data_IF_435798822936
#
_entry.id   IF_435798822936
#
_cell.length_a   1.000
_cell.length_b   1.000
_cell.length_c   1.000
_cell.angle_alpha   90.00
_cell.angle_beta   90.00
_cell.angle_gamma   90.00
#
_symmetry.space_group_name_H-M   'P 1'
#
loop_
_entity.id
_entity.type
_entity.pdbx_description
1 polymer ?
#
# COMPACT_ATOMS: atom_id res chain seq x y z
N UNK A 1 -29.51 22.67 43.91
CA UNK A 1 -29.11 22.86 42.19
C UNK A 1 -28.09 21.51 41.29
N UNK A 2 -28.53 20.82 40.63
CA UNK A 2 -27.84 19.99 39.93
C UNK A 2 -27.98 20.19 38.13
N UNK A 3 -27.00 19.96 37.42
CA UNK A 3 -26.70 20.14 36.38
C UNK A 3 -27.73 19.07 35.19
N UNK A 4 -28.82 19.76 34.31
CA UNK A 4 -28.77 19.53 33.17
C UNK A 4 -28.19 18.96 32.74
N UNK A 5 -28.70 17.87 31.62
CA UNK A 5 -28.28 16.93 30.14
C UNK A 5 -28.08 17.79 29.27
N UNK A 6 -27.09 17.91 28.44
CA UNK A 6 -27.04 18.51 26.85
C UNK A 6 -26.97 17.36 25.81
N UNK A 7 -28.01 17.47 25.42
CA UNK A 7 -28.70 16.35 24.28
C UNK A 7 -27.77 16.62 22.90
N UNK A 8 -27.47 15.59 22.31
CA UNK A 8 -27.45 15.24 21.01
C UNK A 8 -27.84 16.10 19.72
N UNK A 9 -27.13 17.37 19.38
CA UNK A 9 -27.75 18.06 18.19
C UNK A 9 -27.61 17.11 16.66
N UNK A 10 -28.28 16.02 16.10
CA UNK A 10 -28.48 15.56 15.21
C UNK A 10 -28.74 16.88 13.91
N UNK A 11 -28.11 17.42 13.17
CA UNK A 11 -28.26 18.47 12.16
C UNK A 11 -28.98 17.05 10.95
N UNK A 12 -30.23 16.85 11.02
CA UNK A 12 -30.34 16.76 9.37
C UNK A 12 -31.06 17.52 8.61
N UNK A 13 -30.00 17.52 7.77
CA UNK A 13 -30.43 18.16 6.62
C UNK A 13 -31.05 17.03 5.35
N UNK A 14 -32.31 17.23 5.45
CA UNK A 14 -33.12 16.39 4.36
C UNK A 14 -32.81 17.09 3.53
N UNK A 15 -32.42 16.26 2.51
CA UNK A 15 -32.67 16.30 0.84
C UNK A 15 -33.94 15.81 0.27
N UNK A 16 -34.72 16.68 -0.08
CA UNK A 16 -35.94 15.51 -1.41
C UNK A 16 -34.89 15.05 -2.78
N UNK A 17 -35.33 14.32 -3.09
CA UNK A 17 -35.10 13.52 -3.96
C UNK A 17 -34.94 14.20 -5.63
N UNK A 18 -33.66 14.16 -6.40
CA UNK A 18 -33.62 14.57 -7.41
C UNK A 18 -32.58 13.42 -8.51
N UNK A 19 -33.05 12.58 -9.15
CA UNK A 19 -32.42 11.41 -9.41
C UNK A 19 -30.92 11.40 -10.65
N UNK A 20 -30.01 10.19 -10.08
CA UNK A 20 -28.77 9.96 -10.26
C UNK A 20 -28.24 9.00 -9.59
N UNK A 21 -27.60 8.03 -10.31
CA UNK A 21 -27.09 6.73 -9.45
C UNK A 21 -26.14 7.25 -8.60
N UNK A 22 -25.25 7.22 -7.44
CA UNK A 22 -25.04 6.78 -6.54
C UNK A 22 -24.38 8.26 -5.82
N UNK A 23 -24.95 8.14 -4.72
CA UNK A 23 -24.15 8.78 -3.79
C UNK A 23 -23.38 8.09 -3.21
N UNK A 24 -22.02 7.92 -3.28
CA UNK A 24 -20.76 7.44 -2.78
C UNK A 24 -20.77 8.43 -1.22
N UNK A 25 -20.73 8.11 -0.43
CA UNK A 25 -20.33 8.75 0.50
C UNK A 25 -18.58 7.61 0.71
N UNK A 26 -17.57 8.86 0.81
CA UNK A 26 -16.50 8.28 0.65
C UNK A 26 -15.82 8.40 2.19
N UNK A 27 -15.78 6.94 2.12
CA UNK A 27 -15.34 6.31 4.23
C UNK A 27 -13.83 6.60 3.54
N UNK A 28 -13.37 7.73 4.33
CA UNK A 28 -11.56 8.51 4.46
C UNK A 28 -11.02 6.88 5.22
N UNK A 29 -10.46 6.02 4.19
CA UNK A 29 -9.40 5.11 5.21
C UNK A 29 -8.55 5.79 5.00
N UNK A 30 -7.83 6.60 5.98
CA UNK A 30 -6.09 6.43 6.10
C UNK A 30 -5.58 7.35 4.79
N UNK A 31 -5.64 8.84 5.00
CA UNK A 31 -4.74 9.93 4.59
C UNK A 31 -3.85 9.89 3.52
N UNK A 32 -4.01 8.37 2.44
CA UNK A 32 -3.02 8.01 1.34
C UNK A 32 -3.57 8.94 -0.15
N UNK A 33 -4.58 9.38 -0.17
CA UNK A 33 -5.02 10.15 -1.66
C UNK A 33 -4.03 11.30 -2.09
N UNK A 34 -3.15 11.41 -1.13
CA UNK A 34 -2.10 12.96 -1.48
C UNK A 34 -1.45 12.63 -3.21
N UNK A 35 -0.96 12.17 -3.33
CA UNK A 35 -0.10 11.60 -4.34
C UNK A 35 -0.91 11.42 -6.35
N UNK A 36 -2.31 11.77 -5.87
CA UNK A 36 -3.02 11.02 -6.95
C UNK A 36 -3.33 12.33 -7.45
N UNK A 37 -3.21 13.44 -7.05
CA UNK A 37 -3.77 14.78 -7.29
C UNK A 37 -2.90 15.43 -8.32
N UNK A 38 -1.61 15.22 -8.18
CA UNK A 38 -0.33 15.48 -8.50
C UNK A 38 -0.09 15.59 -10.08
N UNK A 39 -0.78 14.30 -10.84
CA UNK A 39 -0.53 13.78 -11.85
C UNK A 39 -1.95 13.83 -12.96
N UNK A 40 -3.21 14.72 -12.46
CA UNK A 40 -3.78 14.79 -14.00
C UNK A 40 -4.21 16.25 -13.76
N UNK A 41 -3.39 16.90 -14.81
CA UNK A 41 -3.30 18.30 -15.08
C UNK A 41 -4.95 18.95 -15.18
N UNK A 42 -5.51 19.63 -15.10
CA UNK A 42 -6.11 20.56 -15.61
C UNK A 42 -7.34 20.29 -16.35
N UNK A 43 -8.73 20.18 -15.94
CA UNK A 43 -9.90 19.97 -16.17
C UNK A 43 -10.96 20.64 -16.04
N UNK A 44 -10.62 21.78 -16.63
CA UNK A 44 -11.62 23.23 -16.90
C UNK A 44 -12.27 23.71 -15.69
N UNK A 45 -12.64 24.94 -15.73
CA UNK A 45 -12.64 26.21 -15.25
C UNK A 45 -14.29 25.60 -14.30
N UNK A 46 -14.49 26.03 -13.13
CA UNK A 46 -16.27 26.57 -12.87
C UNK A 46 -16.44 25.49 -11.32
N UNK A 47 -15.84 24.77 -10.83
CA UNK A 47 -15.87 24.71 -9.39
C UNK A 47 -15.50 24.85 -8.28
N UNK A 48 -15.87 25.83 -7.55
CA UNK A 48 -14.93 26.16 -6.43
C UNK A 48 -14.58 25.48 -4.71
N UNK A 49 -13.76 24.81 -5.62
CA UNK A 49 -13.62 23.81 -4.27
C UNK A 49 -13.14 24.40 -3.06
N UNK A 50 -14.04 23.85 -1.84
CA UNK A 50 -13.12 24.08 -0.48
C UNK A 50 -11.37 24.53 -0.28
N UNK A 51 -10.98 26.07 -0.25
CA UNK A 51 -9.86 25.70 -0.04
C UNK A 51 -8.48 24.92 0.59
N UNK A 52 -7.50 24.61 -0.50
CA UNK A 52 -6.95 23.60 -0.44
C UNK A 52 -5.81 24.05 1.25
N UNK A 53 -5.91 23.15 1.98
CA UNK A 53 -4.93 23.70 2.77
C UNK A 53 -4.13 22.28 2.77
N UNK A 54 -2.98 22.32 2.96
CA UNK A 54 -2.71 20.61 2.97
C UNK A 54 -2.31 20.11 4.19
N UNK A 55 -2.96 19.50 4.53
CA UNK A 55 -3.88 18.68 5.44
C UNK A 55 -2.29 18.29 6.37
N UNK A 56 -1.84 18.96 7.31
CA UNK A 56 -0.31 18.40 7.89
C UNK A 56 -1.03 16.73 8.34
N UNK A 57 -0.26 15.80 8.18
CA UNK A 57 -0.58 14.24 8.48
C UNK A 57 -0.36 14.27 9.96
N UNK A 58 -0.97 13.64 10.70
CA UNK A 58 -1.18 13.41 12.52
C UNK A 58 0.04 13.21 12.60
N UNK A 59 0.34 13.32 13.89
CA UNK A 59 2.07 12.98 14.67
C UNK A 59 2.15 11.69 14.80
N UNK A 60 1.02 10.64 14.55
CA UNK A 60 0.88 9.33 14.90
C UNK A 60 1.11 8.83 13.48
N UNK A 61 0.62 9.37 12.42
CA UNK A 61 0.71 8.57 11.16
C UNK A 61 1.77 8.87 10.86
N UNK A 62 2.99 10.19 10.98
CA UNK A 62 4.61 10.38 10.38
C UNK A 62 5.11 9.39 11.44
N UNK A 63 4.81 8.78 12.87
CA UNK A 63 5.64 7.56 13.80
C UNK A 63 5.71 6.47 13.01
N UNK A 64 4.34 6.39 12.58
CA UNK A 64 4.01 5.22 12.02
C UNK A 64 4.50 5.14 10.63
N UNK A 65 5.07 5.92 9.40
CA UNK A 65 5.17 6.20 8.67
C UNK A 65 7.26 5.66 8.78
N UNK A 66 7.37 6.25 10.01
CA UNK A 66 9.17 5.97 10.10
C UNK A 66 9.50 5.07 11.23
N UNK A 67 8.59 4.51 11.46
CA UNK A 67 8.79 2.85 11.75
C UNK A 67 8.39 1.85 10.78
N UNK A 68 7.34 2.01 9.75
CA UNK A 68 7.15 0.97 8.99
C UNK A 68 8.61 1.34 8.10
N UNK A 69 9.69 2.34 7.69
CA UNK A 69 10.93 2.28 6.91
C UNK A 69 12.21 1.65 7.58
N UNK A 70 11.78 1.97 8.42
CA UNK A 70 12.89 1.15 9.88
C UNK A 70 12.64 -0.40 9.52
N UNK A 71 11.71 -0.36 9.82
CA UNK A 71 11.11 -2.64 9.48
C UNK A 71 11.06 -2.70 8.15
N UNK A 72 11.19 -1.53 7.27
CA UNK A 72 11.48 -2.55 5.72
C UNK A 72 12.71 -2.36 5.46
N UNK A 73 13.58 -1.57 5.80
CA UNK A 73 14.63 -1.31 5.97
C UNK A 73 15.81 -2.51 6.58
N UNK A 74 15.52 -3.25 7.56
CA UNK A 74 15.72 -4.26 8.29
C UNK A 74 16.85 -3.66 10.04
N UNK A 75 16.44 -2.12 10.04
CA UNK A 75 17.01 -1.48 11.38
C UNK A 75 16.21 -2.45 12.16
N UNK A 76 14.90 -2.19 12.25
CA UNK A 76 14.09 -2.70 13.11
C UNK A 76 14.17 -4.48 12.27
N UNK A 77 14.46 -5.47 13.32
CA UNK A 77 14.26 -6.88 12.96
C UNK A 77 13.15 -7.96 13.49
N UNK A 78 12.42 -8.60 12.99
CA UNK A 78 11.71 -9.48 13.33
C UNK A 78 11.97 -10.13 15.35
N UNK A 79 10.99 -9.49 15.81
CA UNK A 79 11.47 -10.38 17.35
C UNK A 79 12.07 -8.76 17.94
N UNK A 80 12.41 -7.67 17.20
CA UNK A 80 12.50 -6.42 18.12
C UNK A 80 11.55 -5.79 18.84
N UNK A 81 12.03 -5.52 20.19
CA UNK A 81 10.88 -4.92 21.04
C UNK A 81 10.72 -3.53 20.81
N UNK A 82 9.53 -2.72 20.49
CA UNK A 82 8.83 -1.57 20.50
C UNK A 82 8.73 -0.98 21.97
N UNK A 83 9.53 -0.35 22.41
CA UNK A 83 8.75 0.31 23.76
C UNK A 83 8.60 1.47 23.89
N UNK A 84 7.40 2.00 23.87
CA UNK A 84 6.41 3.51 23.62
C UNK A 84 7.39 4.59 24.20
N UNK A 85 7.63 4.68 25.69
CA UNK A 85 8.67 5.65 26.22
C UNK A 85 10.19 5.82 25.07
N UNK A 86 10.74 4.72 24.70
CA UNK A 86 11.87 5.01 24.06
C UNK A 86 11.69 5.74 22.71
N UNK A 87 10.98 5.17 21.91
CA UNK A 87 10.15 5.56 21.04
C UNK A 87 9.63 7.41 20.80
N UNK A 88 8.39 7.54 22.10
CA UNK A 88 8.44 8.99 22.42
C UNK A 88 10.16 9.90 22.49
N UNK A 89 10.62 9.56 23.34
CA UNK A 89 11.90 10.09 23.78
C UNK A 89 12.82 10.60 22.31
N UNK A 90 12.82 9.11 21.83
CA UNK A 90 13.73 9.35 20.06
C UNK A 90 12.97 10.38 19.12
N UNK A 91 11.10 10.25 19.19
CA UNK A 91 10.63 11.03 18.32
C UNK A 91 10.50 12.69 18.90
N UNK A 92 10.71 12.47 20.22
CA UNK A 92 10.82 13.89 21.31
C UNK A 92 9.35 14.37 21.58
N UNK A 93 8.20 13.14 21.56
CA UNK A 93 7.62 13.21 21.72
C UNK A 93 6.20 13.08 22.93
N UNK A 94 5.07 12.48 23.23
CA UNK A 94 4.46 12.11 24.37
C UNK A 94 4.08 10.59 23.91
N UNK A 95 3.94 9.82 24.99
CA UNK A 95 3.55 8.23 24.45
C UNK A 95 2.25 7.65 23.51
N UNK A 96 1.46 9.27 24.05
CA UNK A 96 -0.14 8.89 23.01
C UNK A 96 0.05 8.81 21.82
N UNK A 97 0.95 9.42 20.57
CA UNK A 97 1.02 9.17 19.42
C UNK A 97 1.60 7.98 18.94
N UNK A 98 2.65 7.92 19.86
CA UNK A 98 3.39 6.80 19.66
C UNK A 98 2.42 5.15 19.95
N UNK A 99 1.61 5.17 20.56
CA UNK A 99 0.95 4.36 21.16
C UNK A 99 -0.69 4.17 20.07
N UNK A 100 -0.95 5.28 19.53
CA UNK A 100 -1.94 5.33 18.20
C UNK A 100 -1.10 4.76 17.19
N UNK A 101 0.35 5.04 16.43
CA UNK A 101 0.86 4.39 15.69
C UNK A 101 1.06 2.67 16.00
N UNK A 102 1.40 2.39 17.00
CA UNK A 102 1.51 0.92 16.95
C UNK A 102 0.71 0.22 17.09
N UNK A 103 -0.57 0.77 17.22
CA UNK A 103 -2.07 0.35 17.16
C UNK A 103 -2.20 -0.13 15.50
N UNK A 104 -2.11 1.20 15.09
CA UNK A 104 -2.09 1.10 13.34
C UNK A 104 -1.15 0.39 13.02
N UNK A 105 -0.26 -0.07 13.39
CA UNK A 105 0.99 -0.98 12.70
C UNK A 105 0.58 -2.55 13.25
N UNK A 106 0.23 -2.76 14.55
CA UNK A 106 -0.73 -3.63 14.77
C UNK A 106 -1.74 -4.02 13.89
N UNK A 107 -2.79 -3.42 13.64
CA UNK A 107 -4.18 -3.30 12.17
C UNK A 107 -3.42 -3.94 10.82
N UNK A 108 -2.10 -3.23 10.43
CA UNK A 108 -1.15 -3.92 9.40
C UNK A 108 -1.01 -5.02 9.54
N UNK A 109 -0.76 -5.57 10.87
CA UNK A 109 0.11 -7.03 11.04
C UNK A 109 1.51 -7.00 11.03
N UNK A 110 2.10 -5.57 11.15
CA UNK A 110 4.05 -5.55 11.20
C UNK A 110 4.32 -5.71 12.46
N UNK A 111 3.35 -5.12 13.55
CA UNK A 111 3.79 -5.61 14.93
C UNK A 111 2.95 -6.42 15.65
N UNK A 112 3.11 -6.84 16.73
CA UNK A 112 2.00 -7.60 18.15
C UNK A 112 2.14 -7.01 19.03
N UNK A 113 1.10 -6.63 19.58
CA UNK A 113 1.01 -6.13 21.57
C UNK A 113 1.35 -6.91 22.28
N UNK A 114 2.43 -6.62 23.31
CA UNK A 114 2.67 -7.45 24.11
C UNK A 114 2.05 -6.66 25.86
N UNK A 115 1.81 -7.54 26.33
CA UNK A 115 0.86 -6.88 27.41
C UNK A 115 1.80 -5.72 28.79
N UNK A 116 1.46 -5.00 28.86
CA UNK A 116 2.11 -3.59 29.59
C UNK A 116 3.41 -3.60 29.38
N UNK A 117 3.59 -4.21 27.92
CA UNK A 117 5.47 -4.29 27.66
C UNK A 117 5.54 -3.31 26.19
N UNK A 118 4.77 -2.76 25.85
CA UNK A 118 4.54 -2.52 24.43
C UNK A 118 4.47 -2.64 23.31
N UNK A 119 5.19 -3.07 22.46
CA UNK A 119 4.71 -3.98 20.95
C UNK A 119 6.24 -4.94 20.63
N UNK A 120 6.01 -5.59 19.52
CA UNK A 120 7.80 -6.62 18.76
C UNK A 120 7.16 -6.20 17.51
N UNK A 121 7.95 -6.48 16.71
CA UNK A 121 7.71 -6.35 15.40
C UNK A 121 7.45 -8.20 14.85
N UNK A 122 6.74 -8.51 13.99
CA UNK A 122 5.97 -9.29 14.04
C UNK A 122 7.07 -10.29 13.15
N UNK A 123 7.26 -11.82 13.83
CA UNK A 123 7.33 -12.71 12.93
C UNK A 123 6.59 -13.24 11.75
N UNK A 124 6.79 -13.10 10.43
CA UNK A 124 5.65 -13.48 9.05
C UNK A 124 6.10 -14.98 8.85
N UNK A 125 5.52 -16.33 9.03
CA UNK A 125 5.59 -17.45 8.49
C UNK A 125 5.66 -17.80 7.50
N UNK A 126 6.23 -18.42 6.76
CA UNK A 126 6.27 -18.92 5.17
C UNK A 126 5.33 -19.34 5.04
N UNK A 127 4.43 -19.86 5.94
CA UNK A 127 2.50 -20.65 5.69
C UNK A 127 1.89 -19.35 5.76
N UNK A 128 2.18 -18.18 6.02
CA UNK A 128 1.01 -17.26 6.21
C UNK A 128 1.83 -16.13 4.58
N UNK A 129 3.12 -16.35 4.48
CA UNK A 129 3.55 -15.69 3.14
C UNK A 129 3.10 -15.94 2.31
N UNK A 130 3.41 -17.23 1.87
CA UNK A 130 2.13 -18.47 0.96
C UNK A 130 0.89 -17.87 0.49
N UNK A 131 -0.15 -17.92 1.43
CA UNK A 131 -1.47 -17.38 1.78
C UNK A 131 -1.44 -16.36 1.56
N UNK A 132 -0.10 -15.19 1.86
CA UNK A 132 -0.78 -13.84 1.33
C UNK A 132 -0.26 -13.42 -0.04
N UNK A 133 0.70 -14.49 -0.85
CA UNK A 133 0.54 -14.41 -1.91
C UNK A 133 -0.57 -14.87 -3.16
N UNK A 134 -1.49 -16.16 -2.35
CA UNK A 134 -2.51 -16.64 -3.23
C UNK A 134 -3.74 -15.63 -2.62
N UNK A 135 -3.59 -15.14 -2.23
CA UNK A 135 -4.29 -13.58 -1.92
C UNK A 135 -4.04 -12.35 -2.68
N UNK A 136 -2.97 -12.05 -3.23
CA UNK A 136 -2.13 -10.98 -3.83
C UNK A 136 -2.54 -11.47 -5.62
N UNK A 137 -1.91 -12.83 -5.71
CA UNK A 137 -1.91 -13.27 -7.09
C UNK A 137 -3.59 -13.20 -8.30
N UNK A 138 -4.48 -12.84 -6.88
CA UNK A 138 -6.06 -12.92 -7.57
C UNK A 138 -6.21 -11.05 -7.54
N UNK A 139 -5.66 -10.67 -6.41
CA UNK A 139 -5.69 -8.94 -6.63
C UNK A 139 -5.21 -8.25 -7.88
N UNK A 140 -3.89 -8.70 -8.17
CA UNK A 140 -2.64 -8.16 -9.20
C UNK A 140 -3.66 -8.32 -10.29
N UNK A 141 -3.96 -10.14 -10.50
CA UNK A 141 -4.60 -10.83 -11.82
C UNK A 141 -5.65 -9.44 -11.98
N UNK A 142 -6.82 -9.45 -11.44
CA UNK A 142 -7.76 -8.91 -11.42
C UNK A 142 -7.85 -6.94 -12.14
N UNK A 143 -6.56 -6.63 -11.47
CA UNK A 143 -5.97 -5.11 -11.66
C UNK A 143 -5.30 -5.34 -13.08
N UNK A 144 -5.05 -6.47 -13.89
CA UNK A 144 -4.23 -6.40 -15.31
C UNK A 144 -5.19 -6.57 -16.06
N UNK A 145 -6.27 -7.49 -15.56
CA UNK A 145 -7.60 -7.77 -16.41
C UNK A 145 -8.39 -6.47 -16.74
N UNK A 146 -8.84 -5.60 -15.47
CA UNK A 146 -9.32 -4.03 -16.05
C UNK A 146 -8.24 -3.02 -16.13
N UNK A 147 -6.65 -3.06 -16.24
CA UNK A 147 -6.17 -2.20 -17.16
C UNK A 147 -6.80 -2.77 -18.65
N UNK A 148 -5.94 -3.98 -19.07
CA UNK A 148 -5.90 -4.12 -20.40
C UNK A 148 -7.57 -4.20 -21.18
N UNK A 149 -8.68 -4.32 -19.98
CA UNK A 149 -10.15 -4.09 -20.55
C UNK A 149 -10.12 -2.32 -21.21
N UNK A 150 -9.69 -1.39 -20.22
CA UNK A 150 -9.80 -0.02 -20.59
C UNK A 150 -8.81 0.37 -21.51
N UNK A 151 -7.81 -0.96 -21.75
CA UNK A 151 -6.89 -0.33 -23.09
C UNK A 151 -5.67 0.95 -22.24
N UNK A 152 -5.65 1.32 -21.15
CA UNK A 152 -4.35 2.08 -20.53
C UNK A 152 -3.52 1.13 -20.87
N UNK A 153 -2.50 2.15 -21.43
CA UNK A 153 -1.09 1.52 -21.73
C UNK A 153 -0.55 2.06 -20.62
N UNK A 154 0.15 1.45 -20.11
CA UNK A 154 1.74 1.47 -18.58
C UNK A 154 2.99 1.40 -19.10
N UNK A 155 3.17 0.80 -20.76
CA UNK A 155 3.97 0.08 -21.55
C UNK A 155 5.16 1.05 -20.33
N UNK A 156 5.66 1.87 -20.56
CA UNK A 156 6.81 2.81 -20.76
C UNK A 156 6.91 2.73 -19.03
N UNK A 157 6.18 3.45 -18.12
CA UNK A 157 6.43 3.52 -16.30
C UNK A 157 6.55 1.41 -15.95
N UNK A 158 6.32 0.91 -17.14
CA UNK A 158 6.53 -0.42 -16.21
C UNK A 158 7.75 -0.92 -16.68
N UNK A 159 8.32 -0.70 -18.01
CA UNK A 159 9.59 -1.10 -19.09
C UNK A 159 10.85 0.03 -17.73
N UNK A 160 10.11 0.75 -17.15
CA UNK A 160 11.33 1.81 -16.35
C UNK A 160 11.62 1.12 -15.33
N UNK A 161 10.67 0.48 -14.35
CA UNK A 161 10.99 -0.22 -13.17
C UNK A 161 11.32 -1.36 -13.66
N UNK A 162 11.10 -2.20 -14.70
CA UNK A 162 11.76 -3.20 -14.91
C UNK A 162 13.29 -2.89 -15.37
N UNK A 163 13.70 -1.75 -15.86
CA UNK A 163 14.83 -1.75 -16.14
C UNK A 163 15.80 -1.33 -14.85
N UNK A 164 14.87 -0.89 -13.99
CA UNK A 164 15.75 -0.24 -12.83
C UNK A 164 15.81 -1.48 -11.65
N UNK A 165 14.89 -2.71 -12.14
CA UNK A 165 15.13 -4.09 -11.04
C UNK A 165 15.93 -4.27 -11.84
N UNK A 166 16.55 -4.47 -13.17
CA UNK A 166 17.51 -5.37 -13.15
C UNK A 166 19.38 -4.74 -13.26
N UNK A 167 18.94 -3.07 -13.13
CA UNK A 167 20.17 -2.55 -12.64
C UNK A 167 20.63 -2.65 -11.21
N UNK A 168 19.19 -3.00 -10.02
CA UNK A 168 19.36 -3.18 -9.01
C UNK A 168 19.86 -4.35 -8.66
N UNK A 169 19.60 -5.79 -9.29
CA UNK A 169 20.16 -6.96 -9.53
C UNK A 169 21.37 -7.35 -10.21
N UNK A 170 21.61 -6.28 -11.21
CA UNK A 170 23.23 -5.94 -11.75
C UNK A 170 23.76 -5.39 -10.28
N UNK A 171 23.28 -4.94 -9.40
CA UNK A 171 24.46 -4.34 -8.58
C UNK A 171 24.24 -4.75 -6.73
N UNK A 172 23.89 -6.09 -6.99
CA UNK A 172 23.39 -7.08 -5.73
C UNK A 172 22.65 -5.90 -4.68
N UNK A 173 21.86 -5.37 -5.02
CA UNK A 173 21.15 -4.28 -4.43
C UNK A 173 19.74 -4.95 -4.33
N UNK A 174 19.26 -5.92 -3.40
CA UNK A 174 18.18 -6.36 -3.06
C UNK A 174 17.41 -5.09 -2.43
N UNK A 175 17.40 -4.36 -1.58
CA UNK A 175 16.73 -3.40 -1.66
C UNK A 175 15.99 -2.55 -2.61
N UNK A 176 17.21 -2.10 -3.36
CA UNK A 176 16.65 -1.56 -4.60
C UNK A 176 15.51 -1.83 -5.41
N UNK A 177 15.98 -3.65 -5.83
CA UNK A 177 15.17 -4.53 -6.68
C UNK A 177 13.80 -4.32 -5.80
N UNK A 178 13.72 -4.30 -4.77
CA UNK A 178 12.68 -4.94 -4.05
C UNK A 178 11.21 -3.49 -3.67
N UNK A 179 12.08 -2.23 -3.94
CA UNK A 179 11.12 -1.09 -4.12
C UNK A 179 10.67 -1.10 -5.91
N UNK A 180 11.42 -1.35 -6.31
CA UNK A 180 10.94 -1.09 -8.28
C UNK A 180 10.01 -2.56 -8.40
N UNK A 181 10.50 -3.68 -7.57
CA UNK A 181 9.18 -4.41 -8.06
C UNK A 181 8.19 -4.23 -7.50
N UNK A 182 7.81 -3.75 -5.97
CA UNK A 182 6.95 -3.20 -5.36
C UNK A 182 5.98 -2.01 -6.33
N UNK A 183 6.85 -1.31 -6.73
CA UNK A 183 6.54 0.47 -7.96
C UNK A 183 6.01 -0.69 -8.98
N UNK A 184 6.39 -1.50 -9.65
CA UNK A 184 5.86 -2.00 -10.84
C UNK A 184 4.27 -2.36 -10.82
N UNK A 185 4.00 -3.30 -9.43
CA UNK A 185 2.99 -3.64 -9.28
C UNK A 185 2.28 -3.00 -9.03
N UNK A 186 2.10 -2.08 -7.93
CA UNK A 186 1.45 -0.86 -7.32
C UNK A 186 0.95 0.06 -8.41
N UNK A 187 1.94 0.09 -9.95
CA UNK A 187 1.70 1.13 -10.83
C UNK A 187 0.36 0.40 -11.88
N UNK A 188 0.42 -1.09 -11.69
CA UNK A 188 -0.65 -2.00 -12.38
C UNK A 188 -1.97 -1.38 -11.20
N UNK A 189 -1.60 -1.72 -10.48
CA UNK A 189 -3.16 -2.00 -9.44
C UNK A 189 -3.72 0.09 -9.33
N UNK A 190 -2.47 0.70 -9.48
CA UNK A 190 -3.31 2.45 -9.58
C UNK A 190 -3.87 2.77 -10.31
N UNK A 191 -3.36 2.12 -11.35
CA UNK A 191 -4.32 2.38 -13.28
C UNK A 191 -5.34 1.95 -12.78
N UNK A 192 -6.21 0.88 -12.44
CA UNK A 192 -7.43 0.45 -11.98
C UNK A 192 -8.65 1.64 -11.55
N UNK A 193 -7.64 2.81 -10.61
CA UNK A 193 -8.65 3.39 -10.08
C UNK A 193 -9.61 2.82 -8.79
N UNK A 194 -9.19 1.96 -8.61
CA UNK A 194 -10.17 0.99 -7.66
C UNK A 194 -9.70 1.09 -6.25
N UNK A 195 -9.74 2.56 -5.38
CA UNK A 195 -9.32 2.51 -4.38
C UNK A 195 -9.65 1.15 -3.77
N UNK A 196 -10.34 0.48 -3.29
CA UNK A 196 -10.55 -0.65 -2.68
C UNK A 196 -9.56 -1.58 -2.82
N UNK A 197 -9.54 -1.86 -3.95
CA UNK A 197 -8.44 -3.01 -4.75
C UNK A 197 -6.96 -1.99 -4.16
N UNK A 198 -6.55 -1.03 -4.53
CA UNK A 198 -5.39 -1.03 -3.78
C UNK A 198 -5.22 -0.87 -2.46
N UNK A 199 -6.42 -0.35 -1.59
CA UNK A 199 -6.39 -0.54 -0.23
C UNK A 199 -5.85 -1.91 0.50
N UNK A 200 -6.38 -3.05 -0.53
CA UNK A 200 -6.14 -4.25 -0.14
C UNK A 200 -4.93 -4.73 -0.47
N UNK A 201 -4.32 -4.41 -1.40
CA UNK A 201 -3.52 -4.55 -2.18
C UNK A 201 -1.81 -4.07 -1.21
N UNK A 202 -2.37 -2.95 -1.14
CA UNK A 202 -1.55 -1.87 -0.03
C UNK A 202 -0.76 -2.70 1.59
N UNK A 203 -2.12 -3.30 1.61
CA UNK A 203 -2.36 -3.84 2.83
C UNK A 203 -1.28 -5.07 2.94
N UNK A 204 -1.25 -5.99 1.78
CA UNK A 204 -0.82 -7.00 1.40
C UNK A 204 0.75 -7.00 1.08
N UNK A 205 0.94 -5.57 0.45
CA UNK A 205 1.96 -5.57 0.58
C UNK A 205 3.10 -4.91 0.94
N UNK A 206 2.64 -4.47 2.33
CA UNK A 206 3.36 -3.92 3.25
C UNK A 206 4.27 -5.06 3.90
N UNK A 207 3.14 -6.12 4.13
CA UNK A 207 3.64 -7.74 4.79
C UNK A 207 5.14 -8.38 3.77
N UNK A 208 4.61 -8.41 2.53
CA UNK A 208 5.34 -9.01 1.75
C UNK A 208 6.94 -8.31 1.46
N UNK A 209 6.71 -7.01 1.56
CA UNK A 209 8.45 -5.99 1.23
C UNK A 209 9.39 -6.94 2.36
N UNK A 210 8.85 -6.89 3.51
CA UNK A 210 9.95 -7.58 4.27
C UNK A 210 10.55 -8.56 4.03
N UNK A 211 10.27 -9.65 3.41
CA UNK A 211 10.88 -10.96 3.10
C UNK A 211 11.86 -10.88 2.36
N UNK A 212 11.20 -9.99 0.98
CA UNK A 212 11.75 -9.82 -0.29
C UNK A 212 13.53 -9.38 0.03
N UNK A 213 13.21 -8.68 1.12
CA UNK A 213 15.01 -8.33 1.26
C UNK A 213 16.26 -9.50 1.74
N UNK A 214 15.93 -10.70 1.97
CA UNK A 214 16.04 -11.37 3.42
C UNK A 214 16.21 -13.27 2.08
N UNK A 215 15.37 -13.32 1.41
CA UNK A 215 15.61 -14.26 1.19
C UNK A 215 16.20 -14.75 -0.52
N UNK A 216 16.31 -13.54 -1.46
CA UNK A 216 16.36 -14.23 -2.63
C UNK A 216 17.90 -13.69 -3.24
N UNK A 217 18.84 -14.69 -3.83
CA UNK A 217 20.11 -14.85 -4.32
C UNK A 217 19.73 -13.29 -5.74
N UNK A 218 20.88 -13.34 -6.03
CA UNK A 218 21.12 -12.27 -7.11
C UNK A 218 20.68 -13.21 -8.73
N UNK A 219 21.06 -14.39 -8.96
CA UNK A 219 20.76 -14.56 -9.82
C UNK A 219 18.98 -14.78 -10.04
N UNK A 220 18.20 -15.16 -9.01
CA UNK A 220 16.95 -15.22 -8.79
C UNK A 220 16.68 -14.27 -9.30
N UNK A 221 16.84 -12.78 -8.65
CA UNK A 221 16.14 -11.98 -8.43
C UNK A 221 16.30 -11.53 -10.40
N UNK A 222 17.44 -11.35 -11.53
CA UNK A 222 17.57 -11.40 -12.65
C UNK A 222 16.80 -11.91 -13.33
N UNK A 223 16.59 -12.95 -13.10
CA UNK A 223 15.11 -14.16 -13.50
C UNK A 223 13.77 -13.70 -13.28
N UNK A 224 13.63 -12.92 -12.28
CA UNK A 224 12.28 -12.48 -11.50
C UNK A 224 12.21 -10.91 -12.52
N UNK A 225 13.13 -10.10 -12.75
CA UNK A 225 13.22 -9.21 -13.74
C UNK A 225 12.76 -9.03 -15.23
N UNK A 226 13.40 -10.02 -15.44
CA UNK A 226 12.76 -10.96 -16.85
C UNK A 226 11.23 -11.17 -17.12
N UNK A 227 10.62 -12.07 -15.70
CA UNK A 227 9.19 -12.47 -15.96
C UNK A 227 8.33 -11.27 -15.85
N UNK A 228 8.57 -9.71 -15.42
CA UNK A 228 7.85 -9.37 -15.78
C UNK A 228 7.20 -8.66 -16.79
N UNK A 229 8.62 -8.69 -18.12
CA UNK A 229 7.92 -8.25 -19.45
C UNK A 229 7.11 -8.91 -19.98
N UNK A 230 6.42 -10.44 -19.69
CA UNK A 230 5.35 -11.10 -19.86
C UNK A 230 3.98 -10.18 -19.60
N UNK A 231 3.55 -9.33 -18.36
CA UNK A 231 3.00 -9.32 -18.21
C UNK A 231 2.23 -7.82 -18.83
N UNK A 232 4.03 -7.10 -19.62
CA UNK A 232 3.37 -5.62 -19.72
C UNK A 232 3.05 -6.39 -21.22
N UNK A 233 3.47 -7.15 -21.95
CA UNK A 233 2.90 -8.05 -23.55
C UNK A 233 1.76 -8.35 -22.94
N UNK A 234 1.10 -8.94 -22.40
CA UNK A 234 -0.45 -9.37 -21.97
C UNK A 234 -1.21 -8.10 -21.90
N UNK A 235 -0.71 -6.91 -20.75
CA UNK A 235 -1.57 -5.77 -20.96
C UNK A 235 -1.63 -5.09 -22.32
N UNK A 236 -0.79 -5.17 -23.31
CA UNK A 236 -0.80 -4.56 -24.43
C UNK A 236 -1.39 -5.69 -25.35
N UNK A 237 -1.74 -6.92 -25.26
CA UNK A 237 -2.08 -7.73 -26.27
C UNK A 237 -3.55 -7.26 -26.45
N UNK A 238 -4.35 -6.94 -26.16
CA UNK A 238 -5.93 -6.36 -26.17
C UNK A 238 -6.56 -7.65 -25.48
N UNK A 239 -5.60 -8.37 -24.50
CA UNK A 239 -6.77 -9.61 -24.43
C UNK A 239 -6.29 -9.66 -22.79
N UNK A 240 -8.05 -9.27 -22.11
CA UNK A 240 -7.75 -9.13 -20.49
C UNK A 240 -7.80 -10.21 -19.90
N UNK A 241 -8.39 -11.08 -20.32
CA UNK A 241 -8.21 -12.71 -19.80
C UNK A 241 -6.62 -13.20 -19.85
N UNK A 242 -5.72 -13.00 -20.96
CA UNK A 242 -4.41 -13.65 -20.95
C UNK A 242 -4.06 -12.29 -20.07
N UNK A 243 -4.32 -10.99 -19.78
CA UNK A 243 -3.65 -10.03 -18.82
C UNK A 243 -3.66 -10.92 -17.28
N UNK A 244 -4.61 -11.19 -17.21
CA UNK A 244 -5.18 -11.72 -15.57
C UNK A 244 -4.25 -12.96 -15.37
N UNK A 245 -4.09 -14.00 -16.69
CA UNK A 245 -3.99 -15.05 -16.16
C UNK A 245 -2.02 -15.29 -16.14
N UNK A 246 -1.43 -14.60 -16.90
CA UNK A 246 -0.16 -13.87 -16.91
C UNK A 246 0.08 -13.64 -15.18
N UNK A 247 -0.78 -12.33 -15.12
CA UNK A 247 -0.09 -11.08 -13.74
C UNK A 247 -0.95 -12.92 -12.29
N UNK A 248 -1.21 -13.82 -12.70
CA UNK A 248 -1.53 -14.73 -11.69
C UNK A 248 -0.30 -15.58 -11.33
N UNK A 249 -0.07 -15.95 -12.77
CA UNK A 249 0.78 -16.62 -13.16
C UNK A 249 2.27 -16.44 -12.32
N UNK A 250 2.88 -15.37 -12.79
CA UNK A 250 3.96 -14.86 -12.40
C UNK A 250 4.08 -14.16 -10.76
N UNK A 251 2.57 -13.70 -9.70
CA UNK A 251 2.93 -13.79 -8.43
C UNK A 251 2.85 -14.97 -8.11
N UNK A 252 2.46 -16.03 -8.14
CA UNK A 252 2.56 -17.47 -7.54
C UNK A 252 3.82 -17.88 -8.00
N UNK A 253 4.30 -17.77 -9.20
CA UNK A 253 5.87 -18.25 -9.86
C UNK A 253 6.48 -17.71 -8.68
N UNK A 254 6.47 -16.39 -7.62
CA UNK A 254 7.16 -16.04 -6.64
C UNK A 254 7.04 -16.09 -5.60
N UNK A 255 5.84 -16.72 -5.81
CA UNK A 255 5.85 -17.41 -3.89
C UNK A 255 6.95 -18.28 -3.59
N UNK A 256 7.36 -18.02 -2.20
CA UNK A 256 8.40 -18.37 -1.39
C UNK A 256 7.64 -20.29 -0.70
#
# INVERSE_FOLDING_TARGET
MPRAAGASRRTLLRLRPGGGPGDFLVYRWNGWCRQFADSIGSLGDGMDLPSDKPVRASLAAQIRERLVERILSGELKPGDRLVEMRIAAQMQTSQAPVREALRELQAMGLVETLHNRGARVRLISDSELAEIYDVRAQLEGYAAELVATRGVSLRAALEDEIAAMAAAAAAGDSQGFSEHNTRFHRLMVAATGNATLEGLWEGLNVRTRTMLNVIRRRSDLAEVSESHRAIVEALESGDPARARATAIAHVLDNKP
#
